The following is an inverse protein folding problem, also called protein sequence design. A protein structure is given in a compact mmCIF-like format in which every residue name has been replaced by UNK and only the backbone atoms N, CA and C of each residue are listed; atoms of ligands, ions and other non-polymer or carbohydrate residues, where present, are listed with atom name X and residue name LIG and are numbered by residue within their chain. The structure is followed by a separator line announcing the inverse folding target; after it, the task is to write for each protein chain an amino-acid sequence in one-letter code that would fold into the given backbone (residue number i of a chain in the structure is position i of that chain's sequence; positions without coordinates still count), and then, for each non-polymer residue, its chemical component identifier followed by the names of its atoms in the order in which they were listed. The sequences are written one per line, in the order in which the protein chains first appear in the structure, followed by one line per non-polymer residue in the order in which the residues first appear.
data_IF_822082788055
#
_entry.id   IF_822082788055
#
_cell.length_a   1.000
_cell.length_b   1.000
_cell.length_c   1.000
_cell.angle_alpha   90.00
_cell.angle_beta   90.00
_cell.angle_gamma   90.00
#
_symmetry.space_group_name_H-M   'P 1'
#
loop_
_entity.id
_entity.type
_entity.pdbx_description
1 polymer ?
#
# COMPACT_ATOMS: atom_id res chain seq x y z
N UNK A 1 0.41 7.08 20.67
CA UNK A 1 0.77 8.76 21.48
C UNK A 1 -0.55 9.34 22.18
N UNK A 2 -1.80 8.66 21.11
CA UNK A 2 -2.96 9.55 22.31
C UNK A 2 -3.90 8.23 22.76
N UNK A 3 -3.57 7.83 23.81
CA UNK A 3 -4.04 6.44 23.69
C UNK A 3 -5.41 7.21 25.06
N UNK A 4 -5.28 7.99 25.89
CA UNK A 4 -6.10 8.71 27.15
C UNK A 4 -7.28 8.87 26.80
N UNK A 5 -7.23 10.07 25.06
CA UNK A 5 -8.67 10.79 24.39
C UNK A 5 -8.21 11.64 23.87
N UNK A 6 -9.04 12.44 23.21
CA UNK A 6 -8.60 12.96 22.16
C UNK A 6 -7.80 14.33 21.98
N UNK A 7 -7.13 14.69 21.63
CA UNK A 7 -6.29 15.49 21.91
C UNK A 7 -5.53 15.59 23.10
N UNK A 8 -5.10 14.04 23.66
CA UNK A 8 -4.29 14.22 24.99
C UNK A 8 -2.94 13.04 24.13
N UNK A 9 -2.17 14.09 24.17
CA UNK A 9 -0.90 13.38 23.85
C UNK A 9 0.34 12.95 24.48
N UNK A 10 0.73 12.15 24.61
CA UNK A 10 2.07 12.04 25.48
C UNK A 10 2.70 11.14 23.87
N UNK A 11 4.06 11.93 24.28
CA UNK A 11 5.12 11.95 23.40
C UNK A 11 6.55 11.41 24.24
N UNK A 12 6.49 11.33 24.95
CA UNK A 12 7.69 11.02 25.60
C UNK A 12 8.63 9.68 25.18
N UNK A 13 7.84 8.75 24.99
CA UNK A 13 8.57 7.00 24.09
C UNK A 13 9.34 7.76 22.91
N UNK A 14 9.00 8.31 22.07
CA UNK A 14 8.97 9.05 21.03
C UNK A 14 10.31 9.76 20.96
N UNK A 15 10.64 10.98 21.77
CA UNK A 15 11.28 11.96 22.52
C UNK A 15 12.52 11.00 22.73
N UNK A 16 12.54 9.73 23.42
CA UNK A 16 13.52 9.00 24.08
C UNK A 16 14.58 8.02 22.85
N UNK A 17 13.60 7.53 21.79
CA UNK A 17 14.07 7.01 21.33
C UNK A 17 15.07 7.65 19.59
N UNK A 18 14.02 9.37 19.84
CA UNK A 18 14.30 10.06 18.69
C UNK A 18 15.57 10.49 19.30
N UNK A 19 15.98 10.28 20.81
CA UNK A 19 17.85 10.99 20.99
C UNK A 19 18.66 9.48 21.15
N UNK A 20 18.32 8.63 21.25
CA UNK A 20 19.31 7.39 21.00
C UNK A 20 19.60 7.69 19.48
N UNK A 21 18.59 7.41 18.82
CA UNK A 21 18.93 7.34 17.27
C UNK A 21 20.25 8.49 16.84
N UNK A 22 19.50 9.56 17.08
CA UNK A 22 20.13 10.98 16.68
C UNK A 22 21.51 11.00 17.60
N UNK A 23 21.62 10.30 18.80
CA UNK A 23 23.22 10.44 19.39
C UNK A 23 24.00 9.03 18.99
N UNK A 24 23.28 8.09 17.81
CA UNK A 24 23.70 7.16 16.66
C UNK A 24 24.52 7.81 15.99
N UNK A 25 24.11 9.00 15.66
CA UNK A 25 24.57 9.85 14.30
C UNK A 25 23.82 9.62 13.27
N UNK A 26 22.31 8.93 13.47
CA UNK A 26 21.48 8.25 12.42
C UNK A 26 20.21 9.21 11.74
N UNK A 27 19.86 8.80 11.06
CA UNK A 27 18.59 9.72 10.41
C UNK A 27 17.02 9.02 10.74
N UNK A 28 15.75 9.73 11.22
CA UNK A 28 14.65 9.32 11.15
C UNK A 28 14.08 9.27 10.04
N UNK A 29 13.11 8.51 10.11
CA UNK A 29 12.30 8.25 9.02
C UNK A 29 10.62 7.78 10.14
N UNK A 30 10.43 8.45 10.81
CA UNK A 30 8.56 7.98 11.13
C UNK A 30 7.41 8.04 10.32
N UNK A 31 7.19 6.70 11.11
CA UNK A 31 5.81 6.32 10.37
C UNK A 31 4.41 6.79 11.32
N UNK A 32 3.78 7.41 10.35
CA UNK A 32 2.50 7.79 11.22
C UNK A 32 1.38 6.82 11.43
N UNK A 33 1.56 6.25 11.93
CA UNK A 33 0.99 4.66 12.20
C UNK A 33 -0.82 4.99 12.77
N UNK A 34 -1.34 5.35 11.68
CA UNK A 34 -2.94 5.52 12.24
C UNK A 34 -3.63 3.82 11.96
N UNK A 35 -3.01 3.04 12.75
CA UNK A 35 -3.44 1.56 12.30
C UNK A 35 -3.25 0.38 13.62
N UNK A 36 -3.86 -0.57 13.84
CA UNK A 36 -3.47 -1.17 14.58
C UNK A 36 -2.12 -2.10 14.54
N UNK A 37 -1.19 -2.41 15.32
CA UNK A 37 -0.18 -3.70 15.31
C UNK A 37 -0.61 -4.31 16.22
N UNK A 38 -0.66 -5.79 15.38
CA UNK A 38 -0.69 -6.71 16.20
C UNK A 38 -2.22 -7.19 15.25
N UNK A 39 -2.42 -8.72 14.35
CA UNK A 39 -3.34 -9.37 13.80
C UNK A 39 -2.77 -9.39 12.58
N UNK A 40 -1.42 -9.13 11.99
CA UNK A 40 -0.76 -9.46 10.63
C UNK A 40 0.37 -10.02 10.84
N UNK A 41 0.54 -10.88 9.69
CA UNK A 41 1.45 -11.96 9.64
C UNK A 41 3.13 -11.08 9.69
N UNK A 42 3.48 -12.07 10.93
CA UNK A 42 4.80 -11.41 11.43
C UNK A 42 4.69 -10.04 12.66
N UNK A 43 3.37 -10.29 13.28
CA UNK A 43 3.44 -8.88 13.93
C UNK A 43 3.35 -9.77 15.53
N UNK A 44 4.13 -9.75 16.55
CA UNK A 44 4.61 -9.93 17.69
C UNK A 44 3.85 -8.62 19.20
N UNK A 45 2.80 -7.82 18.23
CA UNK A 45 2.68 -6.52 19.34
C UNK A 45 1.28 -6.89 19.03
N UNK A 46 0.44 -6.03 20.50
CA UNK A 46 -0.80 -5.75 20.11
C UNK A 46 -0.68 -4.32 20.84
N UNK A 47 -1.20 -3.40 19.66
CA UNK A 47 -1.60 -1.96 19.73
C UNK A 47 -2.27 -1.47 19.18
N UNK A 48 -4.08 -1.26 19.84
CA UNK A 48 -4.82 -1.41 18.71
C UNK A 48 -4.62 0.27 18.92
N UNK A 49 -5.96 0.75 17.70
CA UNK A 49 -6.03 2.24 17.87
C UNK A 49 -7.10 2.45 18.71
N UNK A 50 -6.90 3.89 19.23
CA UNK A 50 -6.43 4.50 20.59
C UNK A 50 -8.72 3.87 21.01
N UNK A 51 -9.30 3.54 21.93
CA UNK A 51 -10.46 2.97 22.32
C UNK A 51 -11.44 4.07 22.80
N UNK A 52 -10.66 5.53 22.38
CA UNK A 52 -12.11 6.31 22.33
C UNK A 52 -12.79 6.54 21.23
N UNK A 53 -12.13 6.22 20.22
CA UNK A 53 -12.25 6.86 18.45
C UNK A 53 -13.73 5.78 18.20
N UNK A 54 -14.08 4.98 18.84
CA UNK A 54 -15.01 4.16 18.97
C UNK A 54 -16.58 4.62 19.21
N UNK A 55 -16.57 5.54 20.51
CA UNK A 55 -17.65 6.43 20.78
C UNK A 55 -17.52 7.46 20.17
N UNK A 56 -16.64 8.33 19.90
CA UNK A 56 -16.42 9.46 19.40
C UNK A 56 -17.52 10.35 18.08
N UNK A 57 -16.96 8.93 17.24
CA UNK A 57 -18.03 8.99 16.30
C UNK A 57 -19.64 8.80 15.56
N UNK A 58 -19.63 7.69 16.64
CA UNK A 58 -21.09 7.21 16.98
C UNK A 58 -21.98 8.46 17.65
N UNK A 59 -21.65 9.21 18.37
CA UNK A 59 -22.17 10.42 18.90
C UNK A 59 -21.91 11.59 18.17
N UNK A 60 -21.49 11.58 17.16
CA UNK A 60 -21.77 12.40 16.13
C UNK A 60 -22.92 11.98 14.60
N UNK A 61 -23.07 11.21 15.08
CA UNK A 61 -24.28 10.75 14.28
C UNK A 61 -23.65 10.21 12.91
N UNK A 62 -22.54 9.58 12.83
CA UNK A 62 -22.12 9.05 11.73
C UNK A 62 -22.14 7.98 11.39
N UNK A 63 -22.68 7.39 10.71
CA UNK A 63 -23.10 5.81 10.42
C UNK A 63 -21.64 5.26 9.10
N UNK A 64 -21.76 3.71 9.22
CA UNK A 64 -20.49 3.26 8.62
C UNK A 64 -21.00 3.22 7.03
N UNK A 65 -22.54 3.33 6.84
CA UNK A 65 -22.81 3.22 5.65
C UNK A 65 -22.61 4.50 4.74
N UNK A 66 -22.15 5.59 5.13
CA UNK A 66 -22.49 6.61 4.76
C UNK A 66 -21.13 7.02 3.50
N UNK A 67 -20.63 6.46 2.99
CA UNK A 67 -19.51 6.18 2.41
C UNK A 67 -19.26 6.03 1.12
N UNK A 68 -19.96 5.49 0.29
CA UNK A 68 -20.12 5.10 -0.98
C UNK A 68 -20.87 5.23 -1.93
N UNK A 69 -22.19 5.46 -2.16
CA UNK A 69 -22.23 6.31 -2.88
C UNK A 69 -22.82 7.41 -2.11
N UNK A 70 -23.23 8.67 -2.46
CA UNK A 70 -23.90 9.89 -1.75
C UNK A 70 -25.31 9.54 -2.29
N UNK A 71 -25.72 9.42 -2.82
CA UNK A 71 -27.32 8.74 -3.30
C UNK A 71 -27.28 7.43 -4.24
N UNK A 72 -28.57 6.63 -4.19
CA UNK A 72 -29.15 5.70 -5.30
C UNK A 72 -29.33 6.16 -6.26
N UNK A 73 -29.50 7.51 -6.13
CA UNK A 73 -29.62 8.23 -7.97
C UNK A 73 -29.02 8.41 -8.81
N UNK A 74 -27.45 8.29 -7.80
CA UNK A 74 -26.31 8.53 -8.78
C UNK A 74 -25.95 7.05 -9.06
N UNK A 75 -26.18 5.74 -8.24
CA UNK A 75 -25.85 4.25 -8.96
C UNK A 75 -26.87 4.04 -9.83
N UNK A 76 -28.10 4.07 -10.35
CA UNK A 76 -28.93 3.72 -11.36
C UNK A 76 -28.77 4.00 -12.77
N UNK A 77 -28.17 4.94 -13.09
CA UNK A 77 -27.93 5.53 -14.48
C UNK A 77 -26.85 4.79 -14.96
N UNK A 78 -25.75 4.07 -14.52
CA UNK A 78 -24.44 3.80 -14.52
C UNK A 78 -24.64 1.96 -14.39
N UNK A 79 -25.92 1.75 -14.01
CA UNK A 79 -25.80 0.00 -13.54
C UNK A 79 -27.23 -0.34 -14.78
N UNK A 80 -27.71 0.52 -14.98
CA UNK A 80 -28.82 0.64 -15.77
C UNK A 80 -30.25 -0.56 -14.94
N UNK A 81 -30.28 0.14 -13.60
CA UNK A 81 -31.20 -0.51 -12.79
C UNK A 81 -32.04 1.15 -11.70
N UNK A 82 -33.08 0.46 -11.46
CA UNK A 82 -34.38 1.61 -10.95
C UNK A 82 -34.26 0.95 -8.99
N UNK A 83 -33.40 1.08 -8.61
CA UNK A 83 -33.15 0.48 -7.35
C UNK A 83 -33.96 1.79 -5.96
N UNK A 84 -34.82 1.76 -5.15
CA UNK A 84 -35.17 2.76 -5.12
C UNK A 84 -34.44 3.26 -3.63
N UNK A 85 -33.27 1.77 -2.94
CA UNK A 85 -32.47 1.62 -1.36
C UNK A 85 -31.66 1.18 -1.63
N UNK A 86 -30.62 1.24 -1.03
CA UNK A 86 -29.36 0.01 -0.84
C UNK A 86 -29.81 -0.99 -0.83
N UNK A 87 -30.78 -1.25 0.08
CA UNK A 87 -30.64 -2.73 0.46
C UNK A 87 -31.90 -3.32 -0.56
N UNK A 88 -31.79 -2.62 -1.89
CA UNK A 88 -32.53 -3.31 -2.73
C UNK A 88 -31.29 -4.02 -3.97
N UNK A 89 -30.26 -3.64 -3.70
CA UNK A 89 -28.94 -4.29 -3.89
C UNK A 89 -28.85 -5.57 -3.92
N UNK A 90 -29.02 -6.84 -4.48
CA UNK A 90 -29.01 -8.06 -4.34
C UNK A 90 -27.92 -8.28 -5.44
N UNK A 91 -27.02 -8.86 -5.46
CA UNK A 91 -25.74 -9.43 -6.80
C UNK A 91 -26.61 -10.63 -6.86
N UNK A 92 -27.12 -11.14 -8.31
CA UNK A 92 -27.27 -12.35 -9.15
C UNK A 92 -26.77 -13.58 -8.48
N UNK A 93 -25.25 -13.33 -7.97
CA UNK A 93 -24.50 -14.68 -7.55
C UNK A 93 -23.15 -14.26 -6.35
N UNK A 94 -22.87 -14.82 -5.91
CA UNK A 94 -21.66 -14.97 -4.81
C UNK A 94 -20.70 -14.11 -5.59
N UNK A 95 -19.84 -13.22 -4.69
CA UNK A 95 -18.01 -12.81 -5.35
C UNK A 95 -17.34 -14.32 -5.24
N UNK A 96 -17.58 -15.31 -4.82
CA UNK A 96 -17.12 -16.32 -5.05
C UNK A 96 -17.52 -17.15 -6.49
N UNK A 97 -18.70 -17.33 -6.72
CA UNK A 97 -19.34 -18.19 -7.88
C UNK A 97 -18.66 -16.90 -8.94
N UNK A 98 -18.56 -15.52 -9.09
CA UNK A 98 -18.49 -14.74 -10.31
C UNK A 98 -16.70 -14.97 -10.30
N UNK A 99 -16.23 -15.21 -9.20
CA UNK A 99 -14.54 -15.25 -9.48
C UNK A 99 -14.38 -16.85 -9.73
N UNK A 100 -14.82 -17.82 -8.93
CA UNK A 100 -14.74 -18.98 -9.77
C UNK A 100 -14.91 -19.78 -11.33
N UNK A 101 -16.18 -18.46 -12.35
CA UNK A 101 -16.15 -18.52 -13.34
C UNK A 101 -15.82 -17.15 -14.26
N UNK A 102 -14.67 -16.52 -13.28
CA UNK A 102 -14.81 -15.14 -14.21
C UNK A 102 -15.43 -14.05 -14.43
N UNK A 103 -16.39 -14.35 -14.19
CA UNK A 103 -17.42 -13.29 -14.52
C UNK A 103 -17.62 -11.56 -14.08
N UNK A 104 -16.52 -11.74 -12.94
CA UNK A 104 -16.35 -10.31 -12.51
C UNK A 104 -15.46 -9.54 -13.43
N UNK A 105 -15.18 -10.15 -14.35
CA UNK A 105 -14.43 -9.33 -15.32
C UNK A 105 -14.97 -8.87 -16.77
N UNK A 106 -16.46 -8.73 -16.70
CA UNK A 106 -17.11 -8.79 -17.76
C UNK A 106 -18.49 -8.68 -17.49
N UNK A 107 -19.18 -8.79 -16.13
CA UNK A 107 -20.04 -8.18 -15.45
C UNK A 107 -20.05 -6.60 -15.07
N UNK A 108 -20.78 -5.47 -15.70
CA UNK A 108 -21.19 -4.12 -15.84
C UNK A 108 -21.32 -3.91 -14.14
N UNK A 109 -21.94 -4.58 -13.62
CA UNK A 109 -22.30 -3.88 -12.05
C UNK A 109 -20.96 -4.18 -11.11
N UNK A 110 -20.55 -4.87 -11.34
CA UNK A 110 -18.88 -5.72 -10.78
C UNK A 110 -17.72 -4.85 -11.29
N UNK A 111 -17.91 -4.31 -12.62
CA UNK A 111 -17.04 -3.78 -13.10
C UNK A 111 -16.86 -2.01 -12.54
N UNK A 112 -18.20 -1.98 -11.85
CA UNK A 112 -18.69 -0.61 -11.63
C UNK A 112 -18.16 -0.38 -10.28
N UNK A 113 -18.51 -1.67 -9.05
CA UNK A 113 -18.20 -1.77 -8.03
C UNK A 113 -16.86 -1.75 -7.89
N UNK A 114 -15.84 -2.57 -8.61
CA UNK A 114 -14.32 -2.55 -8.61
C UNK A 114 -13.60 -1.09 -8.60
N UNK A 115 -14.13 -0.57 -9.66
CA UNK A 115 -13.67 1.11 -10.16
C UNK A 115 -13.83 2.25 -9.49
N UNK A 116 -15.37 1.60 -8.53
CA UNK A 116 -15.49 3.18 -7.56
C UNK A 116 -14.22 2.32 -5.88
N UNK A 117 -14.40 1.50 -6.28
CA UNK A 117 -13.70 0.25 -4.60
C UNK A 117 -12.48 1.20 -4.93
N UNK A 118 -11.64 0.96 -6.22
CA UNK A 118 -10.37 1.56 -6.69
C UNK A 118 -10.20 3.24 -6.25
N UNK A 119 -11.08 4.04 -7.16
CA UNK A 119 -11.48 5.63 -6.85
C UNK A 119 -11.59 5.75 -5.10
N UNK A 120 -11.83 4.98 -4.26
CA UNK A 120 -12.31 5.18 -3.08
C UNK A 120 -11.11 5.13 -2.39
N UNK A 121 -10.24 4.25 -2.57
CA UNK A 121 -8.41 4.08 -1.98
C UNK A 121 -7.63 5.47 -2.79
N UNK A 122 -7.82 5.06 -3.67
CA UNK A 122 -6.99 6.61 -4.39
C UNK A 122 -7.39 8.30 -3.68
N UNK A 123 -8.51 8.22 -3.74
CA UNK A 123 -9.36 9.74 -2.85
C UNK A 123 -9.05 9.50 -1.63
N UNK A 124 -8.94 8.42 -0.94
CA UNK A 124 -8.60 8.20 0.79
C UNK A 124 -6.75 8.98 0.66
N UNK A 125 -6.08 7.93 -0.11
CA UNK A 125 -4.76 8.21 -0.43
C UNK A 125 -4.58 9.80 -0.58
N UNK A 126 -5.33 10.48 -1.24
CA UNK A 126 -5.07 12.37 -2.02
C UNK A 126 -5.39 12.80 -0.52
N UNK A 127 -6.32 12.66 0.11
CA UNK A 127 -7.21 13.37 1.03
C UNK A 127 -5.65 13.38 2.13
N UNK A 128 -5.32 12.04 2.81
CA UNK A 128 -3.85 12.16 3.55
C UNK A 128 -2.83 12.90 3.57
N UNK A 129 -2.55 12.58 2.15
CA UNK A 129 -1.10 13.25 1.53
C UNK A 129 -1.74 14.69 1.58
N UNK A 130 -3.31 15.29 1.39
CA UNK A 130 -2.86 17.01 1.60
C UNK A 130 -3.06 16.98 3.14
N UNK A 131 -4.09 16.58 4.00
CA UNK A 131 -3.72 16.74 5.73
C UNK A 131 -2.33 16.34 5.90
N UNK A 132 -1.35 15.51 5.46
CA UNK A 132 -0.40 15.75 6.17
C UNK A 132 0.59 16.57 5.31
N UNK A 133 0.63 17.65 4.28
CA UNK A 133 1.36 18.67 4.28
C UNK A 133 0.73 19.93 4.47
N UNK A 134 -0.76 19.73 5.11
CA UNK A 134 -0.93 20.72 6.09
C UNK A 134 -0.52 20.77 7.28
N UNK A 135 -0.31 19.83 8.02
CA UNK A 135 0.07 19.36 9.08
C UNK A 135 1.76 19.61 9.42
N UNK A 136 2.12 19.21 8.20
CA UNK A 136 4.03 19.40 8.34
C UNK A 136 4.47 20.76 7.50
N UNK A 137 3.87 21.45 7.29
CA UNK A 137 4.00 22.66 6.27
C UNK A 137 4.95 23.46 6.89
N UNK A 138 5.20 23.46 8.00
CA UNK A 138 6.31 24.25 8.95
C UNK A 138 7.65 22.99 9.17
N UNK A 139 8.00 22.52 8.58
CA UNK A 139 8.86 21.13 8.33
C UNK A 139 9.55 22.00 6.93
N UNK A 140 10.88 21.54 6.98
CA UNK A 140 12.03 22.07 5.39
C UNK A 140 10.77 21.11 4.32
N UNK A 141 11.09 21.70 3.38
CA UNK A 141 10.57 21.60 2.00
C UNK A 141 11.24 19.93 1.62
N UNK A 142 12.45 20.01 2.13
CA UNK A 142 13.39 18.82 1.60
C UNK A 142 12.99 17.77 2.01
N UNK A 143 12.27 17.57 2.85
CA UNK A 143 12.32 16.12 3.69
C UNK A 143 10.65 15.42 2.97
N UNK A 144 11.00 14.68 2.49
CA UNK A 144 9.32 14.34 1.57
C UNK A 144 8.42 13.87 2.54
N UNK A 145 7.39 13.69 2.27
CA UNK A 145 6.35 12.85 2.60
C UNK A 145 6.21 11.27 1.69
N UNK A 146 5.69 10.27 2.46
CA UNK A 146 5.66 8.99 1.48
C UNK A 146 4.07 8.55 2.13
N UNK A 147 4.02 6.88 1.07
CA UNK A 147 2.84 6.17 1.54
C UNK A 147 3.33 4.81 1.17
N UNK A 148 2.80 3.93 1.40
CA UNK A 148 3.29 2.57 0.82
C UNK A 148 2.95 1.83 0.69
N UNK A 149 2.54 1.43 -0.55
CA UNK A 149 1.77 0.34 -1.50
C UNK A 149 1.84 -1.70 -1.27
N UNK A 150 1.25 -1.95 -0.90
CA UNK A 150 1.43 -3.55 -0.41
C UNK A 150 1.83 -4.40 -1.51
N UNK A 151 2.84 -5.08 -1.49
CA UNK A 151 3.10 -6.49 -2.77
C UNK A 151 2.33 -7.19 -2.72
N UNK A 152 1.13 -7.32 -3.06
CA UNK A 152 -0.03 -8.20 -3.29
C UNK A 152 0.49 -8.89 -4.65
N UNK A 153 1.40 -10.10 -4.27
CA UNK A 153 1.62 -10.18 -5.75
C UNK A 153 1.00 -12.46 -5.25
N UNK A 154 -0.01 -12.95 -4.77
CA UNK A 154 -0.50 -13.82 -5.56
C UNK A 154 -2.05 -13.65 -6.46
N UNK A 155 -2.26 -14.88 -6.81
CA UNK A 155 -3.47 -14.66 -7.84
C UNK A 155 -2.83 -14.09 -9.31
N UNK A 156 -1.91 -13.59 -9.44
CA UNK A 156 -1.12 -12.88 -10.72
C UNK A 156 -1.22 -13.69 -12.02
N UNK A 157 -0.70 -14.96 -11.75
CA UNK A 157 -0.48 -15.82 -13.00
C UNK A 157 -1.49 -16.78 -12.69
N UNK A 158 -3.36 -16.53 -12.14
CA UNK A 158 -4.07 -17.67 -12.01
C UNK A 158 -5.13 -17.63 -13.52
N UNK A 159 -5.85 -18.54 -13.86
CA UNK A 159 -6.62 -18.65 -15.42
C UNK A 159 -8.21 -18.31 -14.82
N UNK A 160 -8.26 -18.53 -13.17
CA UNK A 160 -9.28 -18.56 -12.45
C UNK A 160 -9.06 -17.35 -11.26
N UNK A 161 -9.51 -16.27 -11.34
CA UNK A 161 -9.99 -15.19 -10.30
C UNK A 161 -8.40 -14.74 -10.32
N UNK A 162 -7.87 -14.33 -11.59
CA UNK A 162 -6.62 -13.36 -12.02
C UNK A 162 -6.66 -12.12 -11.09
N UNK A 163 -5.72 -12.09 -10.74
CA UNK A 163 -5.69 -10.41 -9.65
C UNK A 163 -6.57 -10.08 -8.53
N UNK A 164 -7.44 -11.73 -8.32
CA UNK A 164 -8.40 -11.17 -7.78
C UNK A 164 -7.79 -10.40 -6.05
N UNK A 165 -6.76 -10.89 -5.58
CA UNK A 165 -6.11 -10.24 -4.30
C UNK A 165 -5.90 -8.61 -4.67
N UNK A 166 -5.53 -8.44 -5.70
CA UNK A 166 -5.24 -7.08 -5.71
C UNK A 166 -6.72 -6.17 -6.06
N UNK A 167 -7.25 -6.54 -6.71
CA UNK A 167 -8.76 -6.24 -6.86
C UNK A 167 -9.53 -6.13 -5.75
N UNK A 168 -9.24 -7.34 -4.89
CA UNK A 168 -9.93 -7.00 -2.84
C UNK A 168 -9.58 -6.16 -2.05
N UNK A 169 -7.98 -5.93 -2.59
CA UNK A 169 -6.89 -4.66 -1.69
C UNK A 169 -7.46 -3.46 -2.34
N UNK A 170 -7.89 -3.34 -3.73
CA UNK A 170 -8.44 -1.96 -4.10
C UNK A 170 -7.27 -1.28 -5.23
N UNK A 171 -6.00 -1.86 -4.93
CA UNK A 171 -4.76 -1.29 -5.14
C UNK A 171 -4.71 -0.89 -6.93
N UNK A 172 -5.12 -2.04 -7.51
CA UNK A 172 -5.32 -1.73 -9.27
C UNK A 172 -7.04 -1.05 -9.56
N UNK A 173 -6.83 -0.39 -10.78
CA UNK A 173 -7.49 -0.11 -11.69
C UNK A 173 -8.27 -1.34 -12.72
N UNK A 174 -9.44 -1.61 -11.97
CA UNK A 174 -10.11 -3.60 -12.65
C UNK A 174 -9.98 -3.23 -14.45
N UNK A 175 -10.43 -1.37 -15.01
CA UNK A 175 -10.30 -1.40 -16.40
C UNK A 175 -9.25 -1.56 -16.70
N UNK A 176 -8.34 -0.79 -16.43
CA UNK A 176 -6.78 -0.98 -16.77
C UNK A 176 -5.64 -1.89 -16.84
N UNK A 177 -5.91 -2.99 -15.66
CA UNK A 177 -5.52 -4.60 -15.57
C UNK A 177 -5.80 -5.25 -16.78
N UNK A 178 -7.10 -5.21 -17.21
CA UNK A 178 -7.39 -5.94 -18.26
C UNK A 178 -7.95 -5.61 -19.78
N UNK A 179 -7.59 -3.84 -19.83
CA UNK A 179 -8.16 -3.44 -21.19
C UNK A 179 -7.05 -4.34 -22.66
N UNK A 180 -5.77 -4.56 -22.46
CA UNK A 180 -5.24 -5.57 -22.96
C UNK A 180 -4.54 -6.31 -22.21
N UNK A 181 -3.79 -7.41 -22.48
CA UNK A 181 -2.45 -8.18 -21.90
C UNK A 181 -1.67 -7.61 -22.00
N UNK A 182 -1.07 -7.23 -20.72
CA UNK A 182 -1.98 -6.58 -19.39
C UNK A 182 -1.18 -5.41 -19.08
N UNK A 183 -1.54 -4.16 -18.87
CA UNK A 183 -1.30 -2.84 -18.43
C UNK A 183 -1.28 -3.40 -16.85
N UNK A 184 -0.43 -2.78 -15.87
CA UNK A 184 -0.01 -3.08 -14.54
C UNK A 184 -1.79 -2.71 -13.70
N UNK A 185 -2.42 -1.84 -13.70
CA UNK A 185 -3.74 -1.43 -13.05
C UNK A 185 -2.88 -0.14 -12.18
N UNK A 186 -1.58 -0.01 -11.62
CA UNK A 186 -1.26 0.76 -10.67
C UNK A 186 -0.81 2.42 -11.13
N UNK A 187 -1.26 2.91 -12.27
CA UNK A 187 -0.88 3.89 -12.87
C UNK A 187 -1.28 5.28 -11.65
N UNK A 188 -3.24 5.14 -11.12
CA UNK A 188 -3.82 5.95 -10.33
C UNK A 188 -3.01 6.25 -9.26
N UNK A 189 -3.08 4.82 -8.23
CA UNK A 189 -2.13 5.56 -7.18
C UNK A 189 -1.43 5.71 -7.13
N UNK A 190 0.04 4.92 -7.83
CA UNK A 190 1.54 5.58 -7.97
C UNK A 190 1.53 7.40 -8.29
N UNK A 191 0.24 8.06 -9.18
CA UNK A 191 -0.14 9.32 -9.94
C UNK A 191 -0.32 10.25 -8.42
N UNK A 192 -0.76 9.73 -7.21
CA UNK A 192 -0.58 10.37 -6.27
C UNK A 192 0.41 10.76 -5.42
N UNK A 193 1.45 10.22 -6.10
CA UNK A 193 3.07 10.88 -5.89
C UNK A 193 4.01 11.90 -6.68
N UNK A 194 3.22 11.47 -8.01
CA UNK A 194 3.69 12.43 -9.63
C UNK A 194 3.99 13.53 -9.01
N UNK A 195 4.92 14.16 -9.63
CA UNK A 195 5.41 15.42 -9.28
C UNK A 195 4.68 16.39 -9.87
N UNK A 196 4.15 17.90 -9.53
CA UNK A 196 3.10 18.87 -9.57
C UNK A 196 4.15 20.04 -9.56
N UNK A 197 4.00 20.76 -10.87
CA UNK A 197 4.50 22.09 -11.15
C UNK A 197 4.60 23.00 -9.49
N UNK A 198 3.64 22.74 -8.81
CA UNK A 198 3.41 23.82 -7.81
C UNK A 198 4.00 23.64 -6.30
N UNK A 199 4.54 22.37 -6.41
CA UNK A 199 4.59 20.95 -5.00
C UNK A 199 5.93 21.39 -5.01
N UNK A 200 5.95 22.11 -3.79
CA UNK A 200 7.15 22.13 -3.36
C UNK A 200 7.91 20.79 -2.24
N UNK A 201 7.30 20.26 -1.75
CA UNK A 201 7.55 18.53 -1.20
C UNK A 201 7.08 17.67 -1.76
N UNK A 202 8.60 16.65 -2.56
CA UNK A 202 8.46 15.07 -2.84
C UNK A 202 7.97 14.82 -2.40
N UNK A 203 6.91 13.61 -3.12
CA UNK A 203 6.11 12.54 -2.16
C UNK A 203 6.91 10.90 -2.49
N UNK A 204 6.91 10.17 -1.59
CA UNK A 204 8.23 8.77 -2.31
C UNK A 204 7.18 7.47 -2.23
N UNK A 205 7.13 6.89 -3.26
CA UNK A 205 6.36 5.64 -2.87
C UNK A 205 7.11 4.81 -2.19
N UNK A 206 6.76 4.32 -1.19
CA UNK A 206 7.69 2.66 -0.93
C UNK A 206 6.69 1.24 -1.13
N UNK A 207 7.27 0.42 -1.52
CA UNK A 207 6.80 -0.85 -2.12
C UNK A 207 7.31 -2.08 -1.35
N UNK A 208 6.79 -3.37 -1.66
CA UNK A 208 7.74 -4.38 -0.99
C UNK A 208 7.49 -5.93 -1.50
N UNK A 209 8.39 -6.98 -0.73
CA UNK A 209 8.25 -7.98 -1.84
C UNK A 209 9.22 -8.14 -2.70
N UNK A 210 10.62 -7.28 -2.70
CA UNK A 210 11.40 -7.02 -3.09
C UNK A 210 11.88 -8.26 -3.70
N UNK A 211 12.33 -8.66 -2.41
CA UNK A 211 13.36 -10.10 -1.92
C UNK A 211 12.81 -11.40 -2.73
N UNK A 212 11.74 -11.32 -3.40
CA UNK A 212 10.69 -12.72 -3.75
C UNK A 212 10.66 -12.77 -4.95
N UNK A 213 11.04 -14.45 -5.41
CA UNK A 213 11.22 -14.71 -6.60
C UNK A 213 9.73 -14.94 -6.94
N UNK A 214 9.84 -14.97 -8.61
CA UNK A 214 8.49 -15.38 -9.55
C UNK A 214 7.75 -17.33 -8.90
N UNK A 215 6.78 -17.69 -8.82
CA UNK A 215 6.54 -18.78 -8.49
C UNK A 215 5.28 -19.27 -9.53
N UNK A 216 4.92 -18.95 -10.61
CA UNK A 216 3.86 -19.07 -11.83
C UNK A 216 2.99 -19.93 -11.54
N UNK A 217 4.05 -21.36 -10.89
CA UNK A 217 2.82 -22.63 -11.15
C UNK A 217 2.86 -22.92 -10.18
N UNK A 218 2.78 -22.10 -8.99
CA UNK A 218 2.35 -22.71 -7.46
C UNK A 218 0.98 -22.76 -7.62
N UNK A 219 0.32 -22.85 -6.73
CA UNK A 219 -0.87 -23.08 -6.09
C UNK A 219 -1.69 -21.60 -6.00
N UNK A 220 -0.74 -20.67 -5.97
CA UNK A 220 -0.99 -18.85 -5.88
C UNK A 220 -1.02 -18.23 -7.36
N UNK A 221 -0.05 -18.69 -7.68
CA UNK A 221 -0.13 -17.93 -9.20
C UNK A 221 0.69 -17.21 -8.51
N UNK A 222 1.72 -16.97 -8.05
CA UNK A 222 2.62 -15.77 -7.52
C UNK A 222 3.63 -15.38 -7.97
N UNK A 223 3.50 -13.44 -8.08
CA UNK A 223 4.88 -13.13 -9.51
C UNK A 223 5.12 -12.07 -9.07
N UNK A 224 5.92 -12.15 -7.69
CA UNK A 224 6.31 -10.75 -6.76
C UNK A 224 7.65 -9.97 -8.01
N UNK A 225 8.44 -10.68 -8.48
CA UNK A 225 9.15 -9.93 -9.01
C UNK A 225 8.62 -9.38 -10.16
N UNK A 226 7.86 -10.04 -11.19
CA UNK A 226 6.98 -9.30 -11.99
C UNK A 226 6.23 -7.96 -11.62
N UNK A 227 5.80 -7.98 -10.54
CA UNK A 227 5.33 -7.10 -10.06
C UNK A 227 5.73 -6.14 -9.30
N UNK A 228 6.99 -6.71 -8.55
CA UNK A 228 7.78 -5.15 -8.30
C UNK A 228 8.84 -4.35 -9.84
N UNK A 229 8.88 -5.41 -10.95
CA UNK A 229 9.39 -4.82 -12.13
C UNK A 229 8.44 -3.83 -12.39
N UNK A 230 7.10 -3.91 -12.68
CA UNK A 230 5.84 -3.40 -13.03
C UNK A 230 5.57 -1.93 -12.31
N UNK A 231 6.06 -1.91 -11.52
CA UNK A 231 5.70 -1.06 -10.45
C UNK A 231 7.15 -0.21 -10.37
N UNK A 232 8.64 -0.90 -10.55
CA UNK A 232 9.49 0.08 -11.02
C UNK A 232 9.64 1.26 -12.33
N UNK A 233 8.72 0.40 -13.27
CA UNK A 233 8.43 0.63 -14.65
C UNK A 233 7.27 1.71 -14.94
N UNK A 234 6.45 2.00 -13.57
CA UNK A 234 5.40 2.82 -14.06
C UNK A 234 5.95 3.95 -13.11
N UNK A 235 6.43 3.47 -12.02
CA UNK A 235 7.05 5.07 -11.15
C UNK A 235 8.08 5.97 -12.11
N UNK A 236 8.76 4.91 -12.97
CA UNK A 236 10.02 5.99 -14.16
C UNK A 236 8.67 6.51 -14.97
N UNK A 237 8.02 5.98 -15.24
CA UNK A 237 7.36 6.37 -16.76
C UNK A 237 6.80 7.72 -16.48
N UNK A 238 6.03 8.10 -14.41
CA UNK A 238 5.74 9.06 -13.94
C UNK A 238 6.84 10.40 -13.09
N UNK A 239 7.70 9.50 -13.27
CA UNK A 239 8.84 10.22 -12.98
C UNK A 239 8.40 10.48 -11.30
N UNK A 240 8.21 9.24 -10.62
CA UNK A 240 8.17 9.03 -9.16
C UNK A 240 9.04 8.74 -8.36
N UNK A 241 10.01 8.63 -7.13
CA UNK A 241 10.50 8.81 -6.53
C UNK A 241 9.90 7.15 -5.94
N UNK A 242 10.57 6.12 -6.06
CA UNK A 242 10.39 4.62 -5.34
C UNK A 242 11.49 4.55 -4.32
N UNK A 243 11.26 4.14 -3.45
CA UNK A 243 12.02 2.99 -2.26
C UNK A 243 11.08 2.36 -1.94
N UNK A 244 11.44 0.89 -1.54
CA UNK A 244 11.51 -0.77 -1.49
C UNK A 244 11.85 -1.34 0.50
N UNK A 245 10.87 -2.54 0.05
CA UNK A 245 11.36 -2.46 1.13
C UNK A 245 11.27 -4.46 1.23
N UNK A 246 11.85 -5.20 1.78
CA UNK A 246 11.64 -7.15 1.61
C UNK A 246 10.60 -6.79 2.74
N UNK A 247 9.61 -7.96 2.44
CA UNK A 247 8.12 -8.25 2.55
C UNK A 247 8.33 -9.07 4.18
N UNK A 248 9.36 -10.10 4.08
CA UNK A 248 9.37 -11.21 5.28
C UNK A 248 11.06 -11.22 5.39
N UNK A 249 11.17 -11.67 6.61
CA UNK A 249 12.92 -11.80 7.32
C UNK A 249 13.36 -12.59 6.51
N UNK A 250 12.75 -13.71 6.09
CA UNK A 250 13.21 -15.10 5.72
C UNK A 250 14.44 -14.76 4.91
N UNK A 251 14.10 -13.86 3.54
CA UNK A 251 14.99 -13.47 2.66
C UNK A 251 15.90 -12.86 2.37
N UNK A 252 16.09 -12.10 3.91
CA UNK A 252 17.56 -11.64 4.22
C UNK A 252 18.46 -12.78 4.55
N UNK A 253 18.10 -13.69 5.28
CA UNK A 253 18.41 -15.09 5.44
C UNK A 253 19.40 -16.09 4.45
N UNK A 254 18.77 -15.24 2.92
CA UNK A 254 19.13 -16.29 1.90
C UNK A 254 19.99 -15.51 0.86
N UNK A 255 21.25 -15.51 0.24
CA UNK A 255 21.42 -15.30 -0.78
C UNK A 255 20.38 -14.83 -2.03
N UNK A 256 19.41 -15.21 -1.84
CA UNK A 256 18.62 -15.05 -3.37
C UNK A 256 17.95 -13.88 -3.53
N UNK A 257 17.27 -13.81 -1.91
CA UNK A 257 16.60 -12.60 -1.35
C UNK A 257 17.71 -11.32 -1.61
N UNK A 258 18.95 -11.20 -1.00
CA UNK A 258 19.88 -9.87 -1.37
C UNK A 258 20.13 -9.96 -2.98
N UNK A 259 20.09 -10.94 -3.74
CA UNK A 259 20.67 -10.72 -5.47
C UNK A 259 19.43 -10.57 -6.14
N UNK A 260 18.03 -10.48 -5.46
CA UNK A 260 16.70 -9.98 -5.76
C UNK A 260 16.89 -8.33 -5.65
N UNK A 261 16.78 -7.95 -4.43
CA UNK A 261 17.21 -6.92 -3.72
C UNK A 261 18.05 -5.91 -5.07
N UNK A 262 19.50 -6.65 -4.54
CA UNK A 262 20.47 -5.77 -5.48
C UNK A 262 19.95 -5.63 -7.04
N UNK A 263 19.14 -6.50 -7.83
CA UNK A 263 18.95 -6.17 -8.74
C UNK A 263 18.01 -5.23 -8.78
N UNK A 264 16.64 -4.93 -8.29
CA UNK A 264 15.96 -4.08 -8.41
C UNK A 264 16.46 -2.71 -8.29
N UNK A 265 17.01 -2.64 -7.12
CA UNK A 265 18.08 -1.17 -7.05
C UNK A 265 18.81 -0.99 -8.57
N UNK A 266 19.27 -1.93 -8.78
CA UNK A 266 20.20 -1.36 -10.05
C UNK A 266 19.13 -1.12 -11.54
N UNK A 267 18.70 -1.64 -11.71
CA UNK A 267 17.40 -2.02 -13.13
C UNK A 267 16.28 -1.53 -12.89
N UNK A 268 15.70 -1.78 -11.56
CA UNK A 268 14.22 -1.58 -11.00
C UNK A 268 13.72 -0.46 -10.68
N UNK A 269 14.26 0.86 -10.59
CA UNK A 269 13.95 2.47 -10.42
C UNK A 269 13.92 2.52 -8.86
N UNK A 270 14.50 1.68 -8.53
CA UNK A 270 14.39 2.12 -6.74
C UNK A 270 15.48 2.41 -5.74
N UNK A 271 15.23 3.68 -5.69
CA UNK A 271 16.70 4.67 -5.00
C UNK A 271 16.77 4.45 -3.61
N UNK A 272 16.35 3.19 -2.85
CA UNK A 272 16.52 3.02 -1.52
C UNK A 272 15.84 1.90 -1.03
N UNK A 273 16.20 1.57 0.19
CA UNK A 273 15.84 0.32 0.95
C UNK A 273 15.26 0.36 2.39
N UNK A 274 14.38 -0.29 2.57
CA UNK A 274 14.17 0.08 4.44
C UNK A 274 13.76 -1.48 4.19
N UNK A 275 15.09 -2.20 5.09
CA UNK A 275 15.01 -3.81 5.80
C UNK A 275 14.70 -4.20 7.01
N UNK A 276 13.48 -4.83 6.78
CA UNK A 276 12.75 -5.50 7.35
C UNK A 276 13.14 -6.98 8.48
N UNK A 277 13.64 -6.96 9.88
CA UNK A 277 13.51 -5.74 10.76
C UNK A 277 15.04 -5.73 11.26
N UNK A 278 15.67 -4.58 12.20
CA UNK A 278 16.73 -4.17 12.14
C UNK A 278 17.49 -5.27 13.33
N UNK A 279 16.95 -6.49 13.92
CA UNK A 279 17.47 -7.69 14.61
C UNK A 279 17.97 -8.51 13.32
N UNK A 280 17.19 -8.86 12.15
CA UNK A 280 17.22 -9.80 11.26
C UNK A 280 18.71 -9.05 10.46
N UNK A 281 18.80 -8.10 11.08
CA UNK A 281 20.05 -7.33 10.30
C UNK A 281 21.20 -7.71 11.38
N UNK A 282 21.09 -6.94 12.16
CA UNK A 282 22.27 -7.07 13.21
C UNK A 282 22.68 -8.34 13.85
N UNK A 283 21.75 -9.24 13.93
CA UNK A 283 22.30 -10.49 13.80
C UNK A 283 22.38 -11.89 13.35
N UNK A 284 22.35 -11.48 11.96
CA UNK A 284 22.47 -12.17 10.58
C UNK A 284 23.77 -11.68 9.85
N UNK A 285 24.91 -13.03 10.14
CA UNK A 285 26.21 -12.79 9.15
C UNK A 285 26.34 -12.52 7.94
N UNK A 286 25.26 -12.90 7.15
CA UNK A 286 24.91 -12.87 5.69
C UNK A 286 24.78 -11.03 5.64
N UNK A 287 23.39 -10.74 6.10
CA UNK A 287 23.01 -9.67 6.41
C UNK A 287 24.29 -8.69 6.52
N UNK A 288 24.79 -8.18 7.48
CA UNK A 288 25.90 -7.61 8.18
C UNK A 288 26.83 -7.72 6.85
N UNK A 289 27.45 -8.80 6.59
CA UNK A 289 28.54 -9.14 5.79
C UNK A 289 28.07 -8.78 4.17
N UNK A 290 26.74 -8.39 4.16
CA UNK A 290 26.50 -7.76 2.31
C UNK A 290 26.33 -6.35 2.76
N UNK A 291 25.81 -5.76 3.97
CA UNK A 291 25.58 -4.37 4.02
C UNK A 291 27.46 -3.67 4.31
N UNK A 292 28.02 -4.35 4.56
CA UNK A 292 29.36 -3.60 5.07
C UNK A 292 29.98 -4.07 3.15
N UNK A 293 29.84 -4.31 2.08
CA UNK A 293 29.65 -4.59 1.24
C UNK A 293 29.52 -3.22 0.14
N UNK A 294 28.13 -2.97 0.45
CA UNK A 294 27.28 -1.52 0.20
C UNK A 294 28.02 -0.58 0.43
N UNK A 295 29.33 -0.31 -0.75
CA UNK A 295 29.95 0.95 -0.30
C UNK A 295 29.03 2.31 -0.41
N UNK A 296 29.67 2.79 0.38
CA UNK A 296 28.43 4.75 0.19
C UNK A 296 28.77 5.18 -1.42
N UNK A 297 27.45 5.10 -1.38
CA UNK A 297 27.16 6.13 -2.78
C UNK A 297 26.28 5.26 -4.05
N UNK A 298 25.45 4.73 -3.17
CA UNK A 298 24.17 4.15 -4.35
C UNK A 298 23.17 4.88 -3.49
#
# INVERSE_FOLDING_TARGET
MEQAGDQQFVWQYYDDVFSDIRAAGLKIIPIMAFHQCGGNVGDDCDIPLPGWIWTHYQRKGIAPDNLRYQSIATLNPGWGTAYKNFAEIALPVSWDQAIASNQYLVEPSRQDFLQWYHQALVAHGARMLRYAEYAFQQLPAEIPLGFKIPGIHWTINSDIGARTAELAAGIIDANAAFSSTPEPGYQQIIALAAPKAKQQRKVVVHFTALEMSDEPEGEAGSMPSTLVNWIGAEARRQGVILKGENALAAGLYHAEGWSNLQQVLRNGNYQGLTLLRLNDIVENPLAVATLQQLQPGF
#
